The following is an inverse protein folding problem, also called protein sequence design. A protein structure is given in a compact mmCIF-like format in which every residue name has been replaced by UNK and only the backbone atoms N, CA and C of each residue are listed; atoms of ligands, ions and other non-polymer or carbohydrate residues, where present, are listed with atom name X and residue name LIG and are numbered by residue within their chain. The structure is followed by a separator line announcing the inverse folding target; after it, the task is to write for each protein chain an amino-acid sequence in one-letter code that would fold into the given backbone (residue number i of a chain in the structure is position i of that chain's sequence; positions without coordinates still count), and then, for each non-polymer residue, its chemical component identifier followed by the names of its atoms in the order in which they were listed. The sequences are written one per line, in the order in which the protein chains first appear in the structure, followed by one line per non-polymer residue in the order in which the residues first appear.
data_IF_572286710186
#
_entry.id   IF_572286710186
#
_cell.length_a   1.000
_cell.length_b   1.000
_cell.length_c   1.000
_cell.angle_alpha   90.00
_cell.angle_beta   90.00
_cell.angle_gamma   90.00
#
_symmetry.space_group_name_H-M   'P 1'
#
loop_
_entity.id
_entity.type
_entity.pdbx_description
1 polymer ?
#
# COMPACT_ATOMS: atom_id res chain seq x y z
N UNK A 1 3.82 -16.14 -19.25
CA UNK A 1 2.98 -17.29 -18.44
C UNK A 1 2.05 -16.60 -18.26
N UNK A 2 0.40 -16.93 -19.20
CA UNK A 2 -1.09 -17.02 -18.54
C UNK A 2 -1.29 -17.84 -17.10
N UNK A 3 -1.23 -16.93 -16.30
CA UNK A 3 -1.86 -17.85 -14.77
C UNK A 3 -2.91 -18.37 -15.05
N UNK A 4 -2.73 -19.40 -14.14
CA UNK A 4 -4.44 -20.62 -13.47
C UNK A 4 -5.43 -19.67 -13.04
N UNK A 5 -6.41 -19.77 -13.77
CA UNK A 5 -7.58 -18.99 -13.65
C UNK A 5 -7.76 -19.53 -11.90
N UNK A 6 -8.25 -18.61 -11.11
CA UNK A 6 -8.54 -19.05 -9.11
C UNK A 6 -9.28 -19.95 -9.30
N UNK A 7 -8.67 -20.42 -8.85
CA UNK A 7 -9.73 -21.96 -8.16
C UNK A 7 -10.96 -21.42 -7.10
N UNK A 8 -10.77 -20.16 -6.51
CA UNK A 8 -11.91 -20.05 -5.46
C UNK A 8 -13.11 -19.43 -6.42
N UNK A 9 -14.24 -20.36 -5.58
CA UNK A 9 -15.79 -20.42 -6.63
C UNK A 9 -16.54 -18.56 -6.46
N UNK A 10 -17.16 -17.91 -7.13
CA UNK A 10 -17.57 -16.56 -7.10
C UNK A 10 -18.33 -16.18 -6.38
N UNK A 11 -18.99 -17.14 -5.63
CA UNK A 11 -20.24 -17.57 -4.67
C UNK A 11 -18.97 -16.91 -3.07
N UNK A 12 -17.93 -17.83 -3.18
CA UNK A 12 -16.77 -17.35 -2.16
C UNK A 12 -16.37 -16.23 -1.77
N UNK A 13 -16.10 -15.69 -2.89
CA UNK A 13 -15.77 -14.21 -2.81
C UNK A 13 -16.65 -13.40 -3.03
N UNK A 14 -17.70 -13.34 -3.49
CA UNK A 14 -19.24 -12.48 -3.21
C UNK A 14 -19.31 -12.28 -1.67
N UNK A 15 -19.15 -13.59 -0.51
CA UNK A 15 -19.83 -13.50 0.73
C UNK A 15 -18.45 -12.95 1.04
N UNK A 16 -17.46 -12.91 1.22
CA UNK A 16 -15.93 -12.51 2.00
C UNK A 16 -16.00 -10.76 1.34
N UNK A 17 -16.46 -10.75 0.55
CA UNK A 17 -16.55 -9.10 -0.22
C UNK A 17 -17.14 -8.16 0.89
N UNK A 18 -16.74 -6.91 1.84
CA UNK A 18 -16.99 -6.61 2.25
C UNK A 18 -17.82 -5.22 1.57
N UNK A 19 -17.17 -4.87 0.18
CA UNK A 19 -18.22 -4.10 -0.47
C UNK A 19 -17.50 -3.76 -1.93
N UNK A 20 -18.30 -3.16 -2.87
CA UNK A 20 -18.02 -3.10 -4.06
C UNK A 20 -17.70 -1.94 -4.61
N UNK A 21 -16.37 -1.77 -5.23
CA UNK A 21 -15.93 -0.02 -5.45
C UNK A 21 -16.07 0.36 -7.11
N UNK A 22 -16.07 -0.33 -7.53
CA UNK A 22 -16.67 -0.18 -9.16
C UNK A 22 -18.08 0.76 -9.82
N UNK A 23 -18.86 0.45 -8.87
CA UNK A 23 -19.82 1.15 -9.17
C UNK A 23 -20.66 2.53 -8.79
N UNK A 24 -19.46 2.64 -7.49
CA UNK A 24 -19.15 3.77 -6.42
C UNK A 24 -17.76 5.14 -7.47
N UNK A 25 -17.20 4.29 -8.55
CA UNK A 25 -16.49 4.94 -9.17
C UNK A 25 -14.53 4.80 -8.45
N UNK A 26 -14.85 4.34 -7.10
CA UNK A 26 -13.50 3.77 -6.67
C UNK A 26 -12.42 2.72 -7.47
N UNK A 27 -12.45 3.07 -9.17
CA UNK A 27 -11.99 1.88 -9.97
C UNK A 27 -10.13 1.66 -9.48
N UNK A 28 -9.84 0.19 -9.31
CA UNK A 28 -8.52 -0.17 -9.29
C UNK A 28 -7.99 0.36 -7.93
N UNK A 29 -8.43 0.28 -6.81
CA UNK A 29 -7.79 0.75 -5.34
C UNK A 29 -6.77 0.04 -4.97
N UNK A 30 -5.61 0.83 -4.82
CA UNK A 30 -4.42 0.23 -4.50
C UNK A 30 -3.92 0.27 -2.94
N UNK A 31 -4.56 1.16 -2.36
CA UNK A 31 -4.30 1.58 -0.54
C UNK A 31 -5.40 1.81 0.02
N UNK A 32 -5.85 1.62 1.41
CA UNK A 32 -6.71 1.89 2.29
C UNK A 32 -6.19 2.39 3.87
N UNK A 33 -7.18 3.04 4.29
CA UNK A 33 -6.59 3.61 5.50
C UNK A 33 -8.10 4.04 6.46
N UNK A 34 -8.15 3.68 7.53
CA UNK A 34 -8.97 4.15 8.88
C UNK A 34 -8.89 5.18 9.18
N UNK A 35 -9.79 6.45 9.45
CA UNK A 35 -9.32 7.46 10.32
C UNK A 35 -9.73 7.24 11.37
N UNK A 36 -9.72 8.73 12.04
CA UNK A 36 -10.28 8.48 13.92
C UNK A 36 -11.46 8.17 14.65
N UNK A 37 -12.16 8.39 13.40
CA UNK A 37 -13.81 8.38 13.43
C UNK A 37 -14.09 7.13 12.96
N UNK A 38 -13.53 6.16 12.28
CA UNK A 38 -13.64 4.81 12.38
C UNK A 38 -14.35 4.52 10.59
N UNK A 39 -14.43 5.73 10.28
CA UNK A 39 -14.62 5.69 8.46
C UNK A 39 -13.39 5.14 7.66
N UNK A 40 -14.08 4.76 6.61
CA UNK A 40 -12.64 3.97 5.99
C UNK A 40 -12.42 5.14 4.19
N UNK A 41 -10.99 5.23 4.17
CA UNK A 41 -10.97 6.03 3.01
C UNK A 41 -9.61 4.94 1.96
N UNK A 42 -10.35 4.92 0.61
CA UNK A 42 -9.25 4.05 -0.36
C UNK A 42 -9.25 5.03 -1.33
N UNK A 43 -7.80 5.15 -1.69
CA UNK A 43 -7.14 5.44 -3.00
C UNK A 43 -7.02 4.71 -3.82
N UNK A 44 -7.32 4.96 -5.25
CA UNK A 44 -7.99 4.67 -6.00
C UNK A 44 -7.60 5.08 -7.18
N UNK A 45 -7.60 4.53 -8.52
CA UNK A 45 -7.18 5.51 -10.07
C UNK A 45 -8.23 6.05 -10.56
N UNK A 46 -9.70 5.61 -9.67
CA UNK A 46 -10.52 6.67 -10.10
C UNK A 46 -10.71 7.88 -8.87
N UNK A 47 -9.83 7.90 -7.79
CA UNK A 47 -9.64 8.95 -7.05
C UNK A 47 -10.01 8.64 -5.82
N UNK A 48 -10.01 9.51 -4.76
CA UNK A 48 -10.11 9.52 -3.26
C UNK A 48 -11.75 9.26 -2.96
N UNK A 49 -11.47 7.88 -1.85
CA UNK A 49 -12.95 7.90 -1.49
C UNK A 49 -13.27 7.84 -0.17
N UNK A 50 -14.49 8.13 0.55
CA UNK A 50 -14.58 7.92 2.12
C UNK A 50 -15.64 7.06 2.22
N UNK A 51 -16.04 5.86 2.72
CA UNK A 51 -16.77 5.53 2.93
C UNK A 51 -16.90 5.48 4.80
N UNK A 52 -18.24 5.02 4.94
CA UNK A 52 -18.86 4.67 6.28
C UNK A 52 -17.87 3.34 6.86
N UNK A 53 -18.18 3.11 8.12
CA UNK A 53 -17.78 1.83 8.82
C UNK A 53 -18.02 0.67 8.19
N UNK A 54 -18.85 0.32 7.84
CA UNK A 54 -19.91 -0.41 7.15
C UNK A 54 -19.42 -0.49 5.78
N UNK A 55 -18.85 0.14 4.77
CA UNK A 55 -18.62 0.25 3.86
C UNK A 55 -19.45 0.44 2.32
N UNK A 56 -20.98 0.76 3.05
CA UNK A 56 -22.13 0.67 2.42
C UNK A 56 -22.16 2.20 1.83
N UNK A 57 -21.78 3.14 2.78
CA UNK A 57 -21.98 4.33 1.94
C UNK A 57 -21.12 5.46 1.80
N UNK A 58 -21.00 6.00 0.59
CA UNK A 58 -19.63 7.17 0.13
C UNK A 58 -20.43 7.86 0.95
N UNK A 59 -19.38 8.68 2.08
CA UNK A 59 -19.49 9.91 2.81
C UNK A 59 -18.64 11.20 2.02
N UNK A 60 -17.64 10.93 1.51
CA UNK A 60 -17.05 11.60 0.56
C UNK A 60 -16.52 11.08 -0.91
N UNK A 61 -16.23 11.82 -1.82
CA UNK A 61 -15.47 11.01 -3.14
C UNK A 61 -14.73 13.02 -3.68
N UNK A 62 -13.50 12.48 -4.13
CA UNK A 62 -12.98 13.22 -5.16
C UNK A 62 -12.34 12.59 -6.36
N UNK A 63 -13.84 12.37 -7.19
CA UNK A 63 -13.70 11.63 -8.65
C UNK A 63 -12.15 11.56 -9.61
N UNK A 64 -11.48 11.03 -10.25
CA UNK A 64 -10.85 11.27 -11.25
C UNK A 64 -11.41 10.47 -12.45
N UNK A 65 -11.38 11.38 -13.41
CA UNK A 65 -12.53 11.45 -14.63
C UNK A 65 -11.32 10.11 -15.66
N UNK A 66 -10.11 10.14 -15.19
CA UNK A 66 -8.81 9.87 -15.93
C UNK A 66 -8.46 8.62 -15.41
N UNK A 67 -9.09 7.60 -14.88
CA UNK A 67 -8.31 6.61 -14.01
C UNK A 67 -6.84 5.40 -15.26
N UNK A 68 -7.41 5.92 -16.51
CA UNK A 68 -6.36 5.11 -17.38
C UNK A 68 -5.06 6.08 -16.90
N UNK A 69 -5.17 7.53 -17.17
CA UNK A 69 -3.76 8.81 -16.63
C UNK A 69 -2.75 7.95 -15.79
N UNK A 70 -3.58 7.42 -14.75
CA UNK A 70 -2.88 7.46 -13.32
C UNK A 70 -2.18 6.37 -12.92
N UNK A 71 -1.00 6.60 -12.63
CA UNK A 71 0.41 5.75 -12.27
C UNK A 71 -0.58 4.20 -10.92
N UNK A 72 0.13 3.36 -11.00
CA UNK A 72 -0.10 2.16 -9.90
C UNK A 72 0.65 2.98 -8.51
N UNK A 73 -0.18 2.10 -7.88
CA UNK A 73 0.35 2.79 -6.19
C UNK A 73 -0.27 4.31 -5.45
N UNK A 74 -1.24 4.54 -5.97
CA UNK A 74 -2.01 5.77 -5.39
C UNK A 74 -2.50 5.32 -3.79
N UNK A 75 -1.85 6.68 -2.43
CA UNK A 75 -1.56 6.63 -1.66
C UNK A 75 -3.03 6.90 -0.41
N UNK A 76 -2.86 6.01 0.55
CA UNK A 76 -4.09 7.05 1.65
C UNK A 76 -3.40 6.90 2.89
N UNK A 77 -2.97 7.76 3.57
CA UNK A 77 -2.69 7.71 4.99
C UNK A 77 -3.22 8.69 5.98
N UNK A 78 -3.83 8.02 6.92
CA UNK A 78 -4.34 9.05 8.15
C UNK A 78 -3.09 8.82 9.41
N UNK A 79 -3.28 10.35 9.39
CA UNK A 79 -2.69 10.93 10.52
C UNK A 79 -2.95 12.03 11.39
N UNK A 80 -3.45 11.62 12.75
CA UNK A 80 -4.16 12.76 13.60
C UNK A 80 -4.96 13.57 13.16
N UNK A 81 -5.96 13.42 12.87
CA UNK A 81 -7.10 13.83 11.86
C UNK A 81 -6.99 14.15 10.56
N UNK A 82 -6.13 14.14 9.85
CA UNK A 82 -5.68 14.53 8.94
C UNK A 82 -5.47 12.91 7.67
N UNK A 83 -5.76 13.27 6.40
CA UNK A 83 -5.18 12.51 5.26
C UNK A 83 -4.70 12.68 4.63
N UNK A 84 -3.34 11.96 3.98
CA UNK A 84 -2.20 12.34 2.93
C UNK A 84 -2.50 11.61 2.16
N UNK A 85 -2.95 12.08 0.86
CA UNK A 85 -3.71 11.63 -0.46
C UNK A 85 -2.32 11.71 -1.28
N UNK A 86 -1.88 10.71 -2.22
CA UNK A 86 -0.78 10.60 -3.61
C UNK A 86 -1.46 10.34 -4.44
N UNK A 87 -1.25 10.66 -5.77
CA UNK A 87 -1.99 10.14 -7.08
C UNK A 87 -0.69 10.32 -8.13
N UNK A 88 -0.26 9.76 -9.03
CA UNK A 88 0.37 10.20 -10.11
C UNK A 88 -0.09 9.84 -11.12
N UNK A 89 0.29 11.18 -11.94
CA UNK A 89 -0.40 10.97 -13.32
C UNK A 89 1.05 10.21 -14.22
N UNK A 90 0.33 9.22 -14.74
CA UNK A 90 1.66 8.14 -15.57
C UNK A 90 2.67 8.49 -16.54
N UNK A 91 2.39 9.40 -17.39
CA UNK A 91 3.02 10.34 -18.59
C UNK A 91 3.73 11.44 -18.44
N UNK A 92 3.10 12.48 -17.59
CA UNK A 92 3.93 13.55 -17.13
C UNK A 92 4.93 12.92 -16.02
N UNK A 93 4.59 11.73 -15.45
CA UNK A 93 5.73 11.60 -13.71
C UNK A 93 5.85 12.47 -13.04
N UNK A 94 4.27 12.90 -12.52
CA UNK A 94 4.21 14.28 -11.93
C UNK A 94 3.23 13.68 -10.56
N UNK A 95 3.53 13.16 -9.10
CA UNK A 95 2.77 13.38 -8.81
C UNK A 95 1.91 14.21 -7.76
N UNK A 96 0.42 14.45 -7.55
CA UNK A 96 -0.18 15.29 -6.80
C UNK A 96 -0.35 14.93 -5.66
N UNK A 97 -0.24 15.38 -4.62
CA UNK A 97 0.38 15.32 -3.03
C UNK A 97 -0.56 16.43 -2.36
N UNK A 98 -1.44 15.84 -1.39
CA UNK A 98 -2.42 16.25 -0.67
C UNK A 98 -2.95 15.77 0.64
N UNK A 99 -2.98 17.43 1.39
CA UNK A 99 -3.03 16.65 3.02
C UNK A 99 -5.21 17.46 2.79
N UNK A 100 -5.89 16.93 3.41
CA UNK A 100 -7.06 17.02 4.14
C UNK A 100 -7.38 16.68 5.12
N UNK A 101 -8.32 17.63 5.27
CA UNK A 101 -8.88 17.41 6.85
C UNK A 101 -10.22 16.01 6.79
N UNK A 102 -10.79 15.56 7.90
CA UNK A 102 -11.86 14.34 8.03
C UNK A 102 -12.80 15.03 6.91
N UNK A 103 -13.07 15.74 6.89
CA UNK A 103 -14.59 16.38 5.61
C UNK A 103 -14.16 16.49 3.89
N UNK A 104 -12.35 15.61 4.06
CA UNK A 104 -12.68 15.95 2.56
C UNK A 104 -12.34 17.51 1.78
N UNK A 105 -11.71 18.69 2.99
CA UNK A 105 -11.24 19.47 2.29
C UNK A 105 -9.68 19.84 2.24
N UNK A 106 -9.16 20.01 1.61
CA UNK A 106 -7.98 20.23 0.96
C UNK A 106 -7.14 21.40 2.33
N UNK A 107 -6.06 21.34 2.53
CA UNK A 107 -5.71 21.98 3.58
C UNK A 107 -4.07 22.04 2.91
N UNK A 108 -3.66 21.19 2.19
CA UNK A 108 -2.37 21.72 1.76
C UNK A 108 -2.54 20.59 0.24
N UNK A 109 -1.78 21.64 -0.81
CA UNK A 109 -1.40 20.43 -2.25
C UNK A 109 -0.51 21.22 -2.65
N UNK A 110 0.35 20.16 -3.38
CA UNK A 110 2.04 20.19 -4.06
C UNK A 110 1.84 19.48 -4.99
N UNK A 111 2.95 19.46 -5.91
CA UNK A 111 3.27 18.72 -6.87
C UNK A 111 4.69 18.28 -6.66
N UNK A 112 4.78 16.88 -6.77
CA UNK A 112 5.92 16.11 -6.51
C UNK A 112 6.51 15.05 -7.65
N UNK A 113 7.93 15.71 -8.16
CA UNK A 113 8.59 14.85 -9.31
C UNK A 113 8.98 13.37 -8.91
N UNK A 114 8.27 12.68 -10.21
CA UNK A 114 8.60 11.38 -10.19
C UNK A 114 7.14 10.63 -9.38
N UNK A 115 7.36 9.10 -10.05
CA UNK A 115 6.00 8.42 -9.28
C UNK A 115 5.98 7.67 -8.05
N UNK A 116 5.19 8.03 -7.00
CA UNK A 116 5.22 7.92 -5.68
C UNK A 116 4.41 6.29 -5.93
N UNK A 117 5.01 5.53 -4.94
CA UNK A 117 4.92 4.12 -4.95
C UNK A 117 4.61 3.93 -3.83
N UNK A 118 5.41 3.98 -2.00
CA UNK A 118 4.68 4.02 -1.28
C UNK A 118 4.65 5.00 -0.29
N UNK A 119 4.40 5.61 1.04
CA UNK A 119 3.96 6.60 1.31
C UNK A 119 3.45 6.23 3.14
N UNK A 120 4.17 6.33 4.12
CA UNK A 120 4.17 5.94 5.32
C UNK A 120 4.33 7.50 6.42
N UNK A 121 3.37 7.04 7.14
CA UNK A 121 3.70 8.26 8.31
C UNK A 121 4.35 7.55 10.03
N UNK A 122 4.78 8.29 10.44
CA UNK A 122 5.32 7.91 11.71
C UNK A 122 4.76 8.48 12.50
N UNK A 123 4.89 8.13 14.36
CA UNK A 123 4.28 8.79 15.07
C UNK A 123 4.38 10.27 15.95
N UNK A 124 5.27 10.68 15.33
CA UNK A 124 5.64 12.06 15.58
C UNK A 124 5.60 12.73 14.39
N UNK A 125 5.02 12.25 13.30
CA UNK A 125 4.12 13.13 12.08
C UNK A 125 5.54 13.26 10.86
N UNK A 126 6.93 12.77 10.62
CA UNK A 126 7.67 12.56 9.68
C UNK A 126 7.30 11.36 8.83
N UNK A 127 6.70 11.62 7.11
CA UNK A 127 6.39 11.40 6.33
C UNK A 127 7.35 10.58 5.63
N UNK A 128 7.80 9.35 5.48
CA UNK A 128 8.77 9.11 4.19
C UNK A 128 7.57 8.23 2.89
N UNK A 129 8.68 8.42 1.88
CA UNK A 129 8.11 7.70 0.49
C UNK A 129 9.20 6.98 0.17
N UNK A 130 8.94 6.55 -0.91
CA UNK A 130 9.52 5.82 -1.96
C UNK A 130 9.32 6.25 -3.31
N UNK A 131 10.10 6.49 -4.77
CA UNK A 131 9.53 6.31 -5.81
C UNK A 131 10.20 5.36 -6.66
N UNK A 132 8.83 5.32 -7.77
CA UNK A 132 9.55 4.10 -9.22
C UNK A 132 10.58 4.12 -9.38
N UNK A 133 11.08 3.29 -9.82
CA UNK A 133 12.83 3.97 -10.60
C UNK A 133 12.20 4.38 -11.68
N UNK A 134 13.14 5.74 -12.28
CA UNK A 134 12.55 6.04 -13.60
C UNK A 134 13.57 5.64 -14.54
N UNK A 135 13.57 6.10 -16.17
CA UNK A 135 15.03 5.81 -17.09
C UNK A 135 15.83 6.91 -16.78
N UNK A 136 17.05 6.52 -16.27
CA UNK A 136 17.74 7.45 -16.39
C UNK A 136 18.73 7.73 -14.86
N UNK A 137 17.32 7.32 -13.94
CA UNK A 137 17.91 7.76 -11.92
C UNK A 137 18.86 6.10 -12.16
N UNK A 138 19.45 6.51 -11.89
CA UNK A 138 20.78 5.00 -11.11
C UNK A 138 20.19 4.73 -9.86
N UNK A 139 20.19 5.78 -8.58
CA UNK A 139 19.77 5.77 -7.29
C UNK A 139 18.38 5.82 -6.90
N UNK A 140 18.05 4.72 -5.98
CA UNK A 140 16.40 4.84 -5.40
C UNK A 140 16.97 5.29 -4.16
N UNK A 141 15.62 6.24 -3.30
CA UNK A 141 15.90 6.85 -2.66
C UNK A 141 14.60 6.92 -1.82
N UNK A 142 14.76 6.39 -0.54
CA UNK A 142 13.43 6.95 0.53
C UNK A 142 13.68 8.58 0.47
N UNK A 143 12.82 9.44 0.59
CA UNK A 143 12.22 10.62 1.03
C UNK A 143 11.80 10.49 2.05
N UNK A 144 12.33 11.86 3.03
CA UNK A 144 11.83 12.51 4.32
C UNK A 144 11.40 14.02 4.18
N UNK A 145 9.96 13.94 5.06
CA UNK A 145 9.19 15.10 5.09
C UNK A 145 8.85 15.22 6.73
N UNK A 146 8.45 16.47 7.28
CA UNK A 146 7.30 16.23 7.90
C UNK A 146 5.88 16.89 8.00
N UNK A 147 4.84 16.22 8.46
CA UNK A 147 3.41 17.25 8.16
C UNK A 147 3.60 18.67 8.85
N UNK A 148 4.52 19.33 8.97
CA UNK A 148 4.22 20.82 9.11
C UNK A 148 5.08 21.15 8.63
N UNK A 149 6.30 20.47 7.47
CA UNK A 149 6.98 21.31 6.98
C UNK A 149 7.22 20.43 5.52
N UNK A 150 5.82 20.45 5.00
CA UNK A 150 5.31 19.37 3.65
C UNK A 150 6.37 20.09 2.09
N UNK A 151 7.07 20.88 2.55
CA UNK A 151 7.92 21.34 1.38
C UNK A 151 9.27 20.72 1.37
N UNK A 152 9.60 20.43 2.43
CA UNK A 152 11.29 20.18 2.68
C UNK A 152 11.12 18.54 2.57
N UNK A 153 11.81 18.45 1.06
CA UNK A 153 11.86 17.01 1.02
C UNK A 153 13.47 16.28 0.95
N UNK A 154 14.16 15.96 2.12
CA UNK A 154 15.39 15.17 2.24
C UNK A 154 15.41 14.28 1.41
N UNK A 155 16.33 13.99 1.44
CA UNK A 155 17.13 12.01 1.21
C UNK A 155 17.22 11.72 2.29
N UNK A 156 17.03 10.53 2.53
CA UNK A 156 17.02 10.39 4.11
C UNK A 156 17.96 8.90 3.74
N UNK A 157 17.87 7.40 2.67
CA UNK A 157 18.57 6.68 2.46
C UNK A 157 18.92 6.64 1.16
N UNK A 158 19.68 6.08 0.35
CA UNK A 158 19.37 6.29 -1.10
C UNK A 158 20.21 4.12 -1.68
N UNK A 159 19.97 4.16 -2.58
CA UNK A 159 20.87 3.05 -2.96
C UNK A 159 21.08 2.56 -4.47
N UNK A 160 22.10 1.86 -5.03
CA UNK A 160 22.32 1.75 -6.74
C UNK A 160 21.84 0.27 -6.95
N UNK A 161 22.03 -0.72 -5.81
CA UNK A 161 21.79 -2.20 -6.00
C UNK A 161 20.32 -1.85 -5.98
N UNK A 162 19.61 -1.64 -5.60
CA UNK A 162 18.23 -1.87 -5.31
C UNK A 162 16.87 -0.76 -5.34
N UNK A 163 16.20 -1.32 -5.84
CA UNK A 163 14.96 -0.49 -5.52
C UNK A 163 14.22 -0.16 -4.00
N UNK A 164 14.09 0.58 -3.44
CA UNK A 164 12.73 0.56 -2.39
C UNK A 164 11.61 0.97 -2.78
N UNK A 165 10.74 -0.22 -3.09
CA UNK A 165 9.56 -0.57 -3.06
C UNK A 165 8.21 -0.33 -1.38
N UNK A 166 8.13 -0.68 -0.83
CA UNK A 166 7.07 -0.35 0.06
C UNK A 166 7.77 -0.05 1.38
N UNK A 167 7.16 0.92 2.34
CA UNK A 167 7.71 1.67 3.21
C UNK A 167 6.26 1.76 4.14
N UNK A 168 7.34 1.01 5.33
CA UNK A 168 6.30 0.83 6.71
C UNK A 168 7.07 1.72 7.88
N UNK A 169 5.84 2.81 8.70
CA UNK A 169 6.84 3.21 10.15
C UNK A 169 6.89 2.02 10.86
N UNK A 170 7.62 1.34 11.38
CA UNK A 170 7.60 0.32 12.39
C UNK A 170 8.06 0.70 14.01
N UNK A 171 8.58 1.57 14.16
CA UNK A 171 8.64 2.44 15.14
C UNK A 171 9.33 3.58 15.49
N UNK A 172 9.69 4.36 16.38
CA UNK A 172 9.94 5.97 16.22
C UNK A 172 11.17 5.88 15.71
N UNK A 173 12.12 4.94 15.68
CA UNK A 173 13.58 5.18 15.37
C UNK A 173 13.68 3.85 14.04
N UNK A 174 12.70 3.40 13.24
CA UNK A 174 13.03 2.14 12.07
C UNK A 174 11.90 2.41 11.33
N UNK A 175 11.88 1.86 10.59
CA UNK A 175 11.13 2.08 8.98
C UNK A 175 11.51 0.44 8.36
N UNK A 176 10.28 -0.52 8.48
CA UNK A 176 10.69 -1.37 7.34
C UNK A 176 10.33 -0.90 6.16
N UNK A 177 11.20 -1.69 4.68
CA UNK A 177 11.58 -1.07 3.77
C UNK A 177 11.66 -2.25 2.97
N UNK A 178 10.89 -2.09 2.31
CA UNK A 178 11.03 -3.97 0.87
C UNK A 178 11.72 -2.99 0.00
N UNK A 179 12.72 -3.85 -0.21
CA UNK A 179 14.14 -3.93 -1.17
C UNK A 179 13.74 -4.82 -2.31
N UNK A 180 13.70 -4.39 -3.71
CA UNK A 180 13.97 -5.39 -5.14
C UNK A 180 15.21 -4.86 -5.98
N UNK A 181 16.41 -5.78 -6.31
CA UNK A 181 17.47 -6.08 -6.57
C UNK A 181 17.17 -5.33 -8.22
N UNK A 182 18.32 -4.60 -8.60
CA UNK A 182 18.08 -3.64 -10.18
C UNK A 182 18.40 -4.57 -11.56
N UNK A 183 17.80 -4.33 -12.54
CA UNK A 183 16.70 -4.11 -12.78
C UNK A 183 15.38 -5.18 -12.42
N UNK A 184 14.77 -4.54 -12.34
CA UNK A 184 13.58 -5.39 -11.61
C UNK A 184 12.58 -5.96 -12.50
N UNK A 185 12.83 -7.28 -12.58
CA UNK A 185 12.14 -8.71 -13.63
C UNK A 185 12.22 -9.31 -12.33
N UNK A 186 11.37 -10.75 -13.22
CA UNK A 186 10.58 -11.57 -12.53
C UNK A 186 11.48 -12.18 -11.42
N UNK A 187 13.05 -11.94 -11.90
CA UNK A 187 14.03 -12.88 -10.78
C UNK A 187 14.99 -12.24 -10.40
N UNK A 188 14.31 -10.57 -10.12
CA UNK A 188 15.25 -9.67 -9.42
C UNK A 188 14.92 -10.18 -7.36
N UNK A 189 16.12 -10.55 -6.83
CA UNK A 189 16.07 -10.92 -5.15
C UNK A 189 15.40 -9.68 -4.62
N UNK A 190 13.97 -10.44 -3.98
CA UNK A 190 13.44 -9.58 -2.91
C UNK A 190 13.90 -9.76 -1.39
N UNK A 191 13.55 -8.66 -0.43
CA UNK A 191 14.40 -8.55 1.07
C UNK A 191 13.08 -7.43 1.31
N UNK A 192 13.26 -7.36 2.74
CA UNK A 192 12.49 -6.69 3.58
C UNK A 192 14.36 -5.80 4.76
N UNK A 193 14.08 -4.89 4.79
CA UNK A 193 15.18 -4.12 4.94
C UNK A 193 14.52 -3.17 6.13
N UNK A 194 15.42 -2.99 7.26
CA UNK A 194 15.22 -1.99 8.64
C UNK A 194 16.29 -1.15 8.19
N UNK A 195 15.91 0.48 8.32
CA UNK A 195 15.93 1.34 7.69
C UNK A 195 16.12 2.23 9.17
N UNK A 196 16.97 2.84 9.47
CA UNK A 196 16.79 4.14 10.76
C UNK A 196 16.03 5.22 10.38
N UNK A 197 14.92 5.35 11.07
CA UNK A 197 14.63 6.85 10.12
C UNK A 197 14.90 8.28 10.72
N UNK A 198 16.18 8.07 11.32
CA UNK A 198 16.72 9.21 11.77
C UNK A 198 17.99 9.17 11.09
N UNK A 199 18.83 8.64 11.09
CA UNK A 199 20.06 8.53 10.15
C UNK A 199 20.17 8.01 8.52
N UNK A 200 19.13 7.13 8.48
CA UNK A 200 19.09 6.49 7.30
C UNK A 200 19.75 5.37 6.82
N UNK A 201 20.62 4.92 8.01
CA UNK A 201 21.32 3.38 8.03
C UNK A 201 20.73 2.45 8.10
N UNK A 202 20.85 1.33 7.08
CA UNK A 202 20.48 -0.04 6.49
C UNK A 202 20.52 -0.40 8.25
N UNK A 203 20.19 -0.79 8.92
CA UNK A 203 19.99 -1.73 10.44
C UNK A 203 20.33 -3.12 10.27
N UNK A 204 19.55 -3.55 9.47
CA UNK A 204 19.76 -5.41 9.15
C UNK A 204 18.63 -5.19 7.83
N UNK A 205 18.69 -6.76 7.44
CA UNK A 205 18.50 -7.41 6.13
C UNK A 205 17.88 -8.32 6.31
N UNK A 206 16.35 -8.86 6.11
CA UNK A 206 16.13 -10.08 6.18
C UNK A 206 14.92 -11.31 5.11
N UNK A 207 14.52 -11.93 4.95
CA UNK A 207 13.89 -12.51 3.87
C UNK A 207 14.48 -13.18 3.12
N UNK A 208 13.66 -14.31 2.05
CA UNK A 208 14.62 -14.48 0.77
C UNK A 208 13.07 -14.51 -0.19
N UNK A 209 13.94 -14.09 -1.57
CA UNK A 209 12.90 -14.33 -2.83
C UNK A 209 12.19 -15.50 -2.90
N UNK A 210 11.09 -15.65 -2.95
CA UNK A 210 9.87 -16.80 -3.18
C UNK A 210 8.65 -16.69 -2.43
N UNK A 211 8.27 -17.86 -2.89
CA UNK A 211 6.65 -17.93 -3.23
C UNK A 211 6.16 -18.77 -1.42
N UNK A 212 7.07 -19.62 -0.99
CA UNK A 212 6.75 -20.54 0.19
C UNK A 212 7.16 -20.23 1.98
N UNK A 213 6.27 -20.73 2.45
CA UNK A 213 6.28 -19.63 3.79
C UNK A 213 7.06 -19.17 4.45
N UNK A 214 7.70 -17.73 4.98
CA UNK A 214 8.80 -17.26 4.75
C UNK A 214 9.49 -16.47 3.73
N UNK A 215 9.12 -16.72 2.92
CA UNK A 215 9.89 -16.35 1.72
C UNK A 215 8.93 -14.90 0.96
N UNK A 216 9.36 -13.94 0.54
CA UNK A 216 8.36 -12.86 -0.17
C UNK A 216 8.77 -12.71 -1.54
N UNK A 217 7.34 -12.90 -2.09
CA UNK A 217 7.66 -12.69 -3.25
C UNK A 217 6.61 -11.21 -3.97
N UNK A 218 7.69 -10.39 -4.55
CA UNK A 218 7.15 -8.36 -4.58
C UNK A 218 6.26 -8.07 -3.64
N UNK A 219 6.55 -8.08 -2.46
CA UNK A 219 6.36 -6.70 -1.70
C UNK A 219 4.99 -6.10 -1.75
N UNK A 220 3.77 -6.25 -1.66
CA UNK A 220 2.71 -4.91 -2.34
C UNK A 220 2.02 -4.20 -1.01
N UNK A 221 2.64 -4.45 -0.04
CA UNK A 221 1.95 -3.55 1.48
C UNK A 221 2.19 -4.41 2.56
N UNK A 222 2.87 -3.59 3.68
CA UNK A 222 3.41 -3.86 4.67
C UNK A 222 2.86 -3.19 5.84
N UNK A 223 2.36 -3.55 6.86
CA UNK A 223 2.14 -3.11 8.16
C UNK A 223 2.64 -3.53 9.44
N UNK A 224 2.72 -2.83 10.51
CA UNK A 224 3.07 -2.60 11.90
C UNK A 224 2.22 -3.53 12.70
N UNK A 225 2.02 -4.66 13.07
CA UNK A 225 0.83 -5.23 13.90
C UNK A 225 1.08 -6.05 15.24
N UNK A 226 1.06 -4.95 16.46
CA UNK A 226 1.94 -5.31 17.38
C UNK A 226 3.27 -4.66 17.35
N UNK A 227 3.88 -5.66 17.84
CA UNK A 227 5.28 -6.12 17.71
C UNK A 227 6.15 -6.56 16.25
N UNK A 228 5.36 -6.93 15.58
CA UNK A 228 5.33 -7.74 14.68
C UNK A 228 5.58 -6.95 12.87
N UNK A 229 5.67 -7.49 11.86
CA UNK A 229 5.26 -7.22 11.02
C UNK A 229 5.13 -7.82 9.80
N UNK A 230 3.51 -7.46 9.53
CA UNK A 230 2.97 -7.98 8.28
C UNK A 230 3.47 -7.43 7.06
N UNK A 231 3.65 -8.43 6.06
CA UNK A 231 3.83 -8.55 4.65
C UNK A 231 2.84 -9.01 3.81
N UNK A 232 2.07 -8.83 2.88
CA UNK A 232 1.21 -8.17 2.03
C UNK A 232 2.48 -8.87 0.63
N UNK A 233 2.39 -9.96 -0.07
CA UNK A 233 2.97 -9.75 -1.14
C UNK A 233 2.28 -10.34 -2.27
N UNK A 234 2.79 -10.52 -3.49
CA UNK A 234 2.36 -10.55 -4.90
C UNK A 234 1.62 -12.07 -4.58
N UNK A 235 1.58 -12.60 -4.10
CA UNK A 235 1.07 -14.64 -4.22
C UNK A 235 -0.61 -14.54 -3.60
N UNK A 236 -0.97 -12.97 -2.78
CA UNK A 236 -1.98 -12.47 -2.18
C UNK A 236 -2.32 -13.35 -0.32
N UNK A 237 -0.38 -13.73 -0.37
CA UNK A 237 -0.12 -14.00 1.13
C UNK A 237 0.17 -13.15 2.39
N UNK A 238 -0.53 -12.72 3.26
CA UNK A 238 -0.64 -12.11 4.77
C UNK A 238 0.53 -12.93 5.47
N UNK A 239 1.49 -12.85 5.79
CA UNK A 239 2.38 -13.34 6.51
C UNK A 239 3.37 -12.59 7.36
N UNK A 240 3.25 -13.17 8.63
CA UNK A 240 3.84 -12.35 9.97
C UNK A 240 5.24 -12.51 10.16
N UNK A 241 6.40 -11.89 10.37
CA UNK A 241 7.91 -11.52 10.64
C UNK A 241 7.68 -10.82 12.07
N UNK A 242 8.64 -11.64 12.88
CA UNK A 242 9.44 -11.01 14.21
C UNK A 242 9.62 -9.79 13.53
N UNK A 243 10.42 -9.14 14.89
CA UNK A 243 11.29 -7.72 15.00
C UNK A 243 12.59 -8.35 14.44
N UNK A 244 13.14 -9.87 14.53
CA UNK A 244 14.17 -10.33 14.13
C UNK A 244 14.42 -10.88 12.68
N UNK A 245 13.58 -10.26 12.13
CA UNK A 245 13.12 -11.11 10.52
C UNK A 245 12.50 -12.30 10.49
N UNK A 246 12.80 -13.05 11.34
CA UNK A 246 11.83 -14.59 11.69
C UNK A 246 10.32 -14.56 11.52
N UNK A 247 10.24 -15.37 10.29
CA UNK A 247 8.62 -16.22 10.28
C UNK A 247 7.97 -16.51 11.18
N UNK A 248 6.78 -16.11 11.68
CA UNK A 248 5.91 -17.13 12.40
C UNK A 248 4.88 -17.74 11.45
N UNK A 249 3.82 -17.02 10.94
CA UNK A 249 2.70 -17.06 10.22
C UNK A 249 2.29 -16.62 8.92
N UNK A 250 1.28 -18.04 8.68
CA UNK A 250 0.42 -17.16 7.16
C UNK A 250 -0.71 -16.69 8.27
N UNK A 251 -0.89 -15.41 8.28
CA UNK A 251 -1.88 -14.64 8.63
C UNK A 251 -3.05 -14.71 7.93
N UNK A 252 -3.55 -14.29 6.99
CA UNK A 252 -4.33 -13.72 6.04
C UNK A 252 -4.07 -14.98 4.18
N UNK A 253 -4.69 -15.30 3.46
CA UNK A 253 -4.80 -15.41 2.18
C UNK A 253 -5.80 -15.18 1.19
N UNK A 254 -5.22 -14.38 0.16
CA UNK A 254 -6.53 -14.09 -0.73
C UNK A 254 -6.04 -15.01 -2.07
N UNK A 255 -6.61 -14.36 -3.03
CA UNK A 255 -6.27 -14.93 -4.77
C UNK A 255 -4.66 -14.40 -4.73
N UNK A 256 -3.46 -14.87 -5.76
CA UNK A 256 -2.62 -14.44 -5.86
C UNK A 256 -3.04 -13.24 -7.15
N UNK A 257 -2.10 -12.21 -6.75
CA UNK A 257 -2.17 -11.24 -8.23
C UNK A 257 -3.24 -10.00 -7.97
N UNK A 258 -4.33 -10.53 -6.90
CA UNK A 258 -5.55 -9.63 -6.76
C UNK A 258 -4.74 -8.38 -5.79
N UNK A 259 -4.34 -8.65 -4.69
CA UNK A 259 -4.38 -7.88 -3.80
C UNK A 259 -3.03 -6.73 -4.05
N UNK A 260 -3.92 -5.58 -3.40
CA UNK A 260 -3.08 -4.14 -3.74
C UNK A 260 -2.37 -3.83 -2.45
N UNK A 261 -3.53 -3.34 -1.67
CA UNK A 261 -3.11 -2.72 -0.28
C UNK A 261 -4.46 -3.36 0.78
N UNK A 262 -3.38 -3.36 2.10
CA UNK A 262 -4.70 -3.54 3.14
C UNK A 262 -4.19 -2.92 4.24
N UNK A 263 -5.10 -2.79 5.65
CA UNK A 263 -5.48 -2.41 6.45
C UNK A 263 -5.58 -3.74 7.59
N UNK A 264 -5.11 -3.35 9.04
CA UNK A 264 -5.34 -4.01 9.88
C UNK A 264 -6.48 -3.19 11.07
N UNK A 265 -7.50 -3.67 11.00
CA UNK A 265 -8.74 -3.16 12.29
C UNK A 265 -9.03 -4.30 13.09
N UNK A 266 -9.29 -4.27 14.68
CA UNK A 266 -9.94 -5.26 15.51
C UNK A 266 -9.55 -7.27 15.34
N UNK A 267 -8.22 -6.63 14.84
CA UNK A 267 -7.36 -8.34 14.34
C UNK A 267 -8.36 -8.80 12.70
N UNK A 268 -8.60 -7.87 12.12
CA UNK A 268 -9.27 -8.05 10.61
C UNK A 268 -8.84 -7.71 9.73
N UNK A 269 -8.23 -7.89 8.47
CA UNK A 269 -7.34 -7.67 7.86
C UNK A 269 -8.41 -6.98 6.32
N UNK A 270 -8.63 -6.07 6.05
CA UNK A 270 -9.33 -5.09 5.58
C UNK A 270 -8.79 -5.36 3.92
N UNK A 271 -8.97 -5.77 2.88
CA UNK A 271 -7.72 -6.17 1.44
C UNK A 271 -8.38 -5.16 0.49
N UNK A 272 -7.87 -4.28 0.13
CA UNK A 272 -7.82 -3.38 -1.55
C UNK A 272 -7.17 -4.69 -2.56
N UNK A 273 -8.25 -5.25 -3.20
CA UNK A 273 -8.34 -6.01 -4.33
C UNK A 273 -8.70 -5.71 -5.59
N UNK A 274 -7.83 -6.14 -6.91
CA UNK A 274 -8.33 -5.48 -8.05
C UNK A 274 -8.48 -6.93 -8.70
N UNK A 275 -9.28 -6.95 -9.71
CA UNK A 275 -9.76 -8.69 -10.38
C UNK A 275 -10.92 -8.37 -10.91
N UNK A 276 -11.22 -9.56 -11.57
CA UNK A 276 -12.81 -9.89 -12.35
C UNK A 276 -12.85 -10.92 -11.19
N UNK A 277 -13.83 -10.59 -10.28
CA UNK A 277 -15.02 -11.58 -10.08
C UNK A 277 -16.01 -11.33 -10.77
N UNK A 278 -16.74 -13.16 -11.14
CA UNK A 278 -17.85 -13.15 -12.25
C UNK A 278 -19.29 -13.20 -11.57
N UNK A 279 -19.31 -12.34 -11.60
CA UNK A 279 -21.09 -12.40 -11.59
C UNK A 279 -22.02 -12.51 -12.21
N UNK A 280 -23.47 -12.70 -12.58
CA UNK A 280 -24.17 -12.88 -13.77
C UNK A 280 -23.97 -11.60 -14.44
N UNK A 281 -24.01 -10.36 -13.88
CA UNK A 281 -23.92 -8.94 -14.71
C UNK A 281 -22.59 -8.73 -14.72
N UNK A 282 -21.92 -8.74 -15.34
CA UNK A 282 -20.34 -7.45 -15.94
C UNK A 282 -19.11 -7.57 -15.53
N UNK A 283 -18.32 -7.06 -16.43
CA UNK A 283 -16.69 -7.50 -15.96
C UNK A 283 -15.92 -6.87 -15.76
N UNK A 284 -14.90 -6.66 -14.61
CA UNK A 284 -14.06 -5.68 -13.90
C UNK A 284 -14.13 -5.46 -12.78
N UNK A 285 -13.47 -5.86 -11.65
CA UNK A 285 -14.36 -5.59 -10.25
C UNK A 285 -13.32 -5.23 -9.11
N UNK A 286 -13.12 -4.30 -8.31
CA UNK A 286 -12.76 -3.52 -7.01
C UNK A 286 -13.75 -3.72 -6.21
N UNK A 287 -13.27 -4.43 -5.56
CA UNK A 287 -13.70 -5.23 -3.92
C UNK A 287 -12.11 -5.01 -2.46
N UNK A 288 -13.17 -5.17 -1.42
CA UNK A 288 -13.01 -5.13 -0.48
C UNK A 288 -12.61 -6.93 0.28
N UNK A 289 -11.68 -7.58 0.86
CA UNK A 289 -12.00 -8.72 0.97
C UNK A 289 -11.61 -8.72 2.81
N UNK A 290 -12.54 -9.35 3.49
CA UNK A 290 -12.39 -9.56 5.00
C UNK A 290 -11.95 -10.58 5.30
N UNK A 291 -10.63 -11.26 6.19
CA UNK A 291 -10.63 -12.25 6.41
C UNK A 291 -10.31 -12.71 7.78
N UNK A 292 -11.44 -13.33 8.44
CA UNK A 292 -11.22 -13.70 9.59
C UNK A 292 -10.63 -15.55 9.97
N UNK A 293 -9.42 -15.10 9.74
CA UNK A 293 -8.56 -16.14 10.72
C UNK A 293 -8.02 -15.63 11.87
N UNK A 294 -8.81 -16.10 13.30
CA UNK A 294 -8.40 -15.62 15.03
C UNK A 294 -6.58 -15.35 14.33
N UNK A 295 -6.02 -14.16 14.08
CA UNK A 295 -5.31 -13.54 14.16
C UNK A 295 -4.26 -13.81 15.68
N UNK A 296 -4.95 -14.65 16.63
CA UNK A 296 -4.08 -14.72 17.91
C UNK A 296 -2.71 -15.61 17.53
#
# INVERSE_FOLDING_TARGET
MTESASKTSNHQRLKEMMCHLTPKGAVIPYNLCYDSTGQLWVSSKGGLFKLDESASNVLFERKNMFPKKIAPYTQVVHYEGKIIYVMTEDKANLTEFRVLDLDGKIEHEQFIDGKVQSLTVDQEGNIFMTKQPSLGTTDSIIYKSTIDCLLDWEELCSSSDFAFQNICAYDKDTLAVAATSLPINLYSKQSIKWVNSISGEVLDTFSTAGKEEGQIFFPRCMQRYQDDLLVMDKTGRVQRFLRNGSYTQLSARIDAYIGNGFVVRNDEAVIACTGIVLDEVVYIWSHLCEQTNNMR
#
